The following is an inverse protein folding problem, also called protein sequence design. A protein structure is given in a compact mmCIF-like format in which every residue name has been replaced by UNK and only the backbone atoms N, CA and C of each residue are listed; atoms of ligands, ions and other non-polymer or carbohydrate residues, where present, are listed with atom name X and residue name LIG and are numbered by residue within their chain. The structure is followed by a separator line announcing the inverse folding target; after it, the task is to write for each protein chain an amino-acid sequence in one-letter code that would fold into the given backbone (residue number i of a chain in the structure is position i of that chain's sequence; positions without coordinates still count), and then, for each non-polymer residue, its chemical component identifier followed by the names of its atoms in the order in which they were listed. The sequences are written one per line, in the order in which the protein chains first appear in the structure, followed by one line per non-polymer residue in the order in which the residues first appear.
data_IF_126071298258
#
_entry.id   IF_126071298258
#
_cell.length_a   1.000
_cell.length_b   1.000
_cell.length_c   1.000
_cell.angle_alpha   90.00
_cell.angle_beta   90.00
_cell.angle_gamma   90.00
#
_symmetry.space_group_name_H-M   'P 1'
#
loop_
_entity.id
_entity.type
_entity.pdbx_description
1 polymer ?
#
# COMPACT_ATOMS: atom_id res chain seq x y z
N UNK A 1 6.16 -9.75 1.96
CA UNK A 1 5.56 -8.61 2.77
C UNK A 1 6.77 -7.90 2.97
N UNK A 2 7.00 -6.20 2.48
CA UNK A 2 7.70 -5.68 3.34
C UNK A 2 7.08 -5.62 5.19
N UNK A 3 7.85 -4.91 5.61
CA UNK A 3 7.10 -4.45 6.96
C UNK A 3 6.46 -3.24 6.65
N UNK A 4 4.82 -2.85 7.54
CA UNK A 4 4.80 -1.88 6.91
C UNK A 4 5.30 -0.54 7.86
N UNK A 5 5.25 0.68 7.54
CA UNK A 5 6.64 1.44 7.73
C UNK A 5 5.75 2.07 9.43
N UNK A 6 4.59 1.55 9.77
CA UNK A 6 3.79 2.14 10.76
C UNK A 6 3.46 1.41 11.08
N UNK A 7 3.59 0.48 12.50
CA UNK A 7 2.62 -0.37 13.03
C UNK A 7 1.48 -0.47 13.15
N UNK A 8 0.69 -1.63 13.07
CA UNK A 8 -0.74 -1.62 12.61
C UNK A 8 -1.83 -1.12 13.23
N UNK A 9 -0.73 -1.35 14.60
CA UNK A 9 -1.90 -0.82 16.21
C UNK A 9 -1.52 1.18 15.92
N UNK A 10 -0.41 1.55 15.41
CA UNK A 10 -0.45 2.82 15.30
C UNK A 10 -1.01 3.33 13.71
N UNK A 11 -1.04 2.27 13.26
CA UNK A 11 -2.19 2.62 11.80
C UNK A 11 -3.61 2.80 12.13
N UNK A 12 -4.17 1.62 13.08
CA UNK A 12 -5.50 1.76 13.50
C UNK A 12 -6.05 2.69 14.73
N UNK A 13 -4.34 3.50 15.45
CA UNK A 13 -4.85 4.51 16.25
C UNK A 13 -5.49 5.91 15.54
N UNK A 14 -4.51 6.15 14.55
CA UNK A 14 -4.49 7.15 13.28
C UNK A 14 -5.40 7.42 12.51
N UNK A 15 -6.40 5.98 12.03
CA UNK A 15 -7.39 5.62 11.44
C UNK A 15 -8.39 4.72 12.02
N UNK A 16 -8.83 5.96 12.79
CA UNK A 16 -9.81 4.83 13.31
C UNK A 16 -11.36 3.51 12.21
N UNK A 17 -11.49 3.66 11.31
CA UNK A 17 -12.24 3.15 10.57
C UNK A 17 -11.65 1.76 9.69
N UNK A 18 -9.75 1.85 9.92
CA UNK A 18 -8.84 0.31 9.65
C UNK A 18 -9.17 -0.16 10.83
N UNK A 19 -9.53 -0.02 12.68
CA UNK A 19 -10.19 -0.91 13.08
C UNK A 19 -11.20 -2.02 12.39
N UNK A 20 -12.08 -1.67 11.52
CA UNK A 20 -12.62 -2.77 10.80
C UNK A 20 -11.58 -3.77 10.04
N UNK A 21 -12.04 -5.19 10.38
CA UNK A 21 -10.67 -5.68 9.42
C UNK A 21 -11.07 -5.74 7.84
N UNK A 22 -11.79 -5.54 7.26
CA UNK A 22 -12.02 -5.66 5.63
C UNK A 22 -11.92 -3.85 5.36
N UNK A 23 -11.89 -3.16 6.28
CA UNK A 23 -11.58 -1.83 5.78
C UNK A 23 -9.69 -1.64 5.74
N UNK A 24 -9.19 -2.30 6.70
CA UNK A 24 -7.87 -2.37 6.70
C UNK A 24 -7.60 -3.50 5.37
N UNK A 25 -8.25 -4.41 4.98
CA UNK A 25 -7.48 -4.87 3.96
C UNK A 25 -7.32 -4.32 2.63
N UNK A 26 -8.97 -3.30 2.81
CA UNK A 26 -8.95 -2.39 1.25
C UNK A 26 -7.45 -1.99 1.39
N UNK A 27 -7.06 -0.74 2.81
CA UNK A 27 -6.26 0.02 2.72
C UNK A 27 -4.86 -0.87 2.03
N UNK A 28 -4.39 -1.95 2.50
CA UNK A 28 -3.00 -2.75 2.59
C UNK A 28 -3.22 -3.12 1.02
N UNK A 29 -4.28 -3.49 0.60
CA UNK A 29 -4.41 -4.03 -1.02
C UNK A 29 -4.11 -2.54 -1.59
N UNK A 30 -4.55 -1.18 -1.49
CA UNK A 30 -4.13 -0.04 -2.20
C UNK A 30 -2.45 0.06 -2.22
N UNK A 31 -2.32 -0.41 -1.02
CA UNK A 31 -0.57 0.27 -0.61
C UNK A 31 0.39 -1.06 -1.63
N UNK A 32 0.03 -2.35 -1.56
CA UNK A 32 0.35 -3.26 -2.42
C UNK A 32 0.21 -3.31 -3.39
N UNK A 33 -0.58 -2.86 -4.21
CA UNK A 33 -0.64 -2.33 -5.52
C UNK A 33 0.08 -1.55 -6.08
N UNK A 34 -0.10 0.01 -5.21
CA UNK A 34 1.01 0.72 -5.64
C UNK A 34 2.56 0.77 -5.29
N UNK A 35 2.83 -0.15 -4.69
CA UNK A 35 4.28 -0.55 -4.59
C UNK A 35 4.48 -1.80 -5.67
N UNK A 36 3.57 -2.90 -6.19
CA UNK A 36 3.54 -3.10 -7.35
C UNK A 36 3.95 -3.12 -8.74
N UNK A 37 3.19 -1.62 -8.73
CA UNK A 37 3.05 -0.57 -9.82
C UNK A 37 4.29 0.12 -9.74
N UNK A 38 5.13 0.61 -9.19
CA UNK A 38 6.27 1.32 -8.70
C UNK A 38 7.43 0.36 -9.06
N UNK A 39 7.00 -0.87 -8.72
CA UNK A 39 8.26 -2.06 -9.03
C UNK A 39 8.13 -2.10 -10.49
N UNK A 40 7.16 -2.27 -11.08
CA UNK A 40 6.91 -2.99 -12.39
C UNK A 40 7.55 -1.61 -13.86
N UNK A 41 7.97 -0.55 -12.78
CA UNK A 41 8.50 0.70 -13.39
C UNK A 41 7.33 1.54 -14.25
N UNK A 42 6.14 1.15 -13.85
CA UNK A 42 4.56 1.95 -14.24
C UNK A 42 4.65 3.76 -13.38
N UNK A 43 3.96 4.71 -14.05
CA UNK A 43 3.69 5.62 -13.29
C UNK A 43 2.56 4.76 -12.19
N UNK A 44 3.02 6.12 -10.95
CA UNK A 44 1.96 5.17 -9.84
C UNK A 44 1.22 6.35 -9.81
N UNK A 45 0.79 8.25 -10.39
CA UNK A 45 0.05 8.82 -10.36
C UNK A 45 -1.23 8.82 -11.18
N UNK A 46 -0.69 7.67 -11.44
CA UNK A 46 -2.80 6.99 -12.39
C UNK A 46 -2.75 5.86 -11.64
N UNK A 47 -4.01 6.44 -10.17
CA UNK A 47 -4.55 5.41 -9.86
C UNK A 47 -5.56 4.93 -9.85
N UNK A 48 -5.45 3.62 -10.20
CA UNK A 48 -6.79 2.66 -10.52
C UNK A 48 -8.01 2.78 -9.74
N UNK A 49 -9.46 2.50 -10.25
CA UNK A 49 -10.42 1.91 -9.25
C UNK A 49 -10.80 0.50 -9.26
N UNK A 50 -10.77 0.79 -8.04
CA UNK A 50 -10.79 -0.63 -7.26
C UNK A 50 -12.40 -1.11 -7.12
N UNK A 51 -13.04 -0.25 -6.88
CA UNK A 51 -14.71 0.01 -6.51
C UNK A 51 -15.41 0.88 -7.09
N UNK A 52 -17.09 0.88 -7.08
CA UNK A 52 -17.47 1.66 -7.08
C UNK A 52 -18.10 1.92 -6.00
N UNK A 53 -18.09 1.39 -5.41
CA UNK A 53 -17.99 2.01 -3.43
C UNK A 53 -17.44 3.10 -3.23
N UNK A 54 -17.57 4.62 -2.56
CA UNK A 54 -17.18 5.24 -2.36
C UNK A 54 -16.45 5.05 -1.34
N UNK A 55 -16.73 4.26 -0.41
CA UNK A 55 -16.20 4.48 1.06
C UNK A 55 -14.63 3.30 0.90
N UNK A 56 -15.16 2.04 -0.16
CA UNK A 56 -14.26 1.25 -0.58
C UNK A 56 -12.71 1.95 -1.70
N UNK A 57 -13.07 2.59 -2.54
CA UNK A 57 -12.46 3.74 -3.38
C UNK A 57 -11.60 4.15 -2.74
N UNK A 58 -12.09 5.48 -1.58
CA UNK A 58 -11.78 6.60 -0.45
C UNK A 58 -10.39 5.45 0.45
N UNK A 59 -10.62 4.20 1.01
CA UNK A 59 -10.25 3.71 1.73
C UNK A 59 -9.02 3.02 0.94
N UNK A 60 -8.95 2.58 -0.22
CA UNK A 60 -8.23 1.68 -1.13
C UNK A 60 -7.19 3.23 -2.06
N UNK A 61 -8.12 4.38 -1.75
CA UNK A 61 -6.50 5.77 -2.37
C UNK A 61 -6.03 6.22 -1.14
N UNK A 62 -6.50 6.08 0.00
CA UNK A 62 -5.66 6.76 1.02
C UNK A 62 -4.52 5.14 1.35
N UNK A 63 -4.71 4.10 0.99
CA UNK A 63 -3.58 3.01 1.00
C UNK A 63 -2.25 2.95 0.00
N UNK A 64 -3.19 3.32 -1.26
CA UNK A 64 -2.37 4.11 -2.08
C UNK A 64 -1.19 4.72 -2.01
N UNK A 65 -1.78 6.31 -1.34
CA UNK A 65 -1.13 7.55 -1.28
C UNK A 65 -0.19 7.40 -0.38
N UNK A 66 -0.06 6.34 0.96
CA UNK A 66 0.61 5.78 2.30
C UNK A 66 1.71 5.33 1.51
N UNK A 67 2.08 5.12 0.42
CA UNK A 67 3.74 4.83 -0.51
C UNK A 67 4.55 5.76 -0.31
N UNK A 68 5.26 5.63 0.01
CA UNK A 68 6.58 6.82 0.04
C UNK A 68 7.72 6.37 -0.58
N UNK A 69 8.35 7.29 -1.31
CA UNK A 69 9.61 7.00 -2.56
C UNK A 69 10.53 5.88 -1.50
N UNK A 70 10.68 6.01 -0.10
CA UNK A 70 11.60 5.42 0.42
C UNK A 70 11.10 4.30 0.66
N UNK A 71 9.98 3.85 0.96
CA UNK A 71 9.31 2.42 0.97
C UNK A 71 9.24 1.64 -0.62
N UNK A 72 9.41 2.29 -1.93
CA UNK A 72 9.58 2.00 -3.34
C UNK A 72 11.16 1.75 -3.08
N UNK A 73 12.13 2.66 -2.82
CA UNK A 73 13.60 2.65 -2.71
C UNK A 73 14.02 0.88 -1.71
N UNK A 74 13.48 1.14 -0.71
CA UNK A 74 13.56 -0.16 0.24
C UNK A 74 13.22 -1.40 -0.30
N UNK A 75 11.88 -1.59 -1.05
CA UNK A 75 11.21 -2.54 -1.57
C UNK A 75 12.65 -3.04 -3.11
N UNK A 76 13.01 -2.09 -3.32
CA UNK A 76 14.16 -2.30 -4.83
C UNK A 76 15.36 -2.87 -4.27
N UNK A 77 15.60 -2.50 -3.12
CA UNK A 77 16.98 -2.89 -2.59
C UNK A 77 16.80 -4.58 -1.85
N UNK A 78 15.61 -4.79 -1.48
CA UNK A 78 15.22 -6.42 -0.97
C UNK A 78 15.36 -7.17 -2.17
N UNK A 79 14.35 -6.97 -3.07
CA UNK A 79 14.54 -7.39 -4.47
C UNK A 79 15.83 -8.04 -5.36
N UNK A 80 16.71 -7.05 -4.92
CA UNK A 80 18.28 -7.37 -5.56
C UNK A 80 18.78 -7.72 -4.45
N UNK A 81 18.71 -7.93 -3.02
CA UNK A 81 19.40 -8.91 -2.21
C UNK A 81 18.83 -9.79 -2.27
N UNK A 82 18.25 -10.68 -2.90
CA UNK A 82 17.70 -12.02 -3.21
C UNK A 82 18.50 -12.63 -4.11
N UNK A 83 19.18 -13.82 -3.71
CA UNK A 83 20.15 -14.28 -4.93
C UNK A 83 19.39 -14.92 -5.73
N UNK A 84 19.29 -15.32 -7.06
CA UNK A 84 19.00 -15.67 -8.21
C UNK A 84 19.14 -16.93 -8.08
N UNK A 85 18.56 -18.36 -7.21
CA UNK A 85 18.94 -19.92 -7.36
C UNK A 85 18.35 -20.03 -8.75
#
# INVERSE_FOLDING_TARGET
MLPPPISDNLLKRQIAELRNPRYLSIYEAGRERCLQQALAGKDISDMPIYSYNATYQSLFCRGWQSVSAQDIRLLRAERNRRPVC
#
